data_IF_555681861611
#
_entry.id   IF_555681861611
#
_cell.length_a   1.000
_cell.length_b   1.000
_cell.length_c   1.000
_cell.angle_alpha   90.00
_cell.angle_beta   90.00
_cell.angle_gamma   90.00
#
_symmetry.space_group_name_H-M   'P 1'
#
loop_
_entity.id
_entity.type
_entity.pdbx_description
1 polymer ?
#
# COMPACT_ATOMS: atom_id res chain seq x y z
N UNK A 1 15.47 -66.14 68.22
CA UNK A 1 14.34 -66.20 68.95
C UNK A 1 13.72 -64.67 68.59
N UNK A 2 12.39 -65.00 68.26
CA UNK A 2 11.47 -64.00 68.16
C UNK A 2 11.56 -62.30 66.82
N UNK A 3 10.98 -62.86 65.78
CA UNK A 3 9.78 -61.83 65.75
C UNK A 3 9.97 -60.19 65.23
N UNK A 4 9.53 -59.48 64.65
CA UNK A 4 8.33 -59.83 63.90
C UNK A 4 8.47 -59.13 62.42
N UNK A 5 7.81 -59.13 61.43
CA UNK A 5 7.91 -59.04 60.02
C UNK A 5 6.32 -58.29 60.12
N UNK A 6 6.63 -56.88 59.94
CA UNK A 6 5.24 -56.19 59.75
C UNK A 6 5.02 -55.13 58.98
N UNK A 7 4.16 -55.59 57.51
CA UNK A 7 3.90 -55.37 56.32
C UNK A 7 3.00 -54.09 56.29
N UNK A 8 3.47 -53.00 55.76
CA UNK A 8 2.39 -52.35 55.49
C UNK A 8 2.89 -51.68 53.97
N UNK A 9 1.98 -51.92 53.60
CA UNK A 9 1.80 -51.54 51.89
C UNK A 9 1.01 -49.95 51.94
N UNK A 10 2.13 -49.05 51.56
CA UNK A 10 1.33 -48.03 51.21
C UNK A 10 1.85 -47.59 49.67
N UNK A 11 0.78 -47.70 48.47
CA UNK A 11 0.73 -47.40 47.05
C UNK A 11 1.03 -45.47 47.43
N UNK A 12 2.02 -45.04 46.74
CA UNK A 12 1.94 -43.88 46.98
C UNK A 12 1.35 -43.56 45.52
N UNK A 13 -0.10 -43.64 45.09
CA UNK A 13 -0.19 -42.78 43.60
C UNK A 13 0.63 -41.71 43.48
N UNK A 14 1.83 -41.80 42.50
CA UNK A 14 2.31 -40.94 41.54
C UNK A 14 1.64 -40.48 40.92
N UNK A 15 0.73 -39.53 41.32
CA UNK A 15 -0.13 -38.22 40.20
C UNK A 15 0.97 -36.94 39.53
N UNK A 16 1.55 -37.51 38.74
CA UNK A 16 2.20 -36.75 37.23
C UNK A 16 0.97 -35.86 36.99
N UNK A 17 0.85 -34.53 37.82
CA UNK A 17 0.34 -33.62 36.98
C UNK A 17 1.13 -32.92 36.16
N UNK A 18 0.93 -33.55 34.84
CA UNK A 18 1.41 -32.73 33.93
C UNK A 18 0.27 -31.56 33.35
N UNK A 19 0.28 -30.38 34.47
CA UNK A 19 -0.14 -29.43 33.60
C UNK A 19 0.53 -28.73 32.66
N UNK A 20 0.17 -29.37 30.85
CA UNK A 20 0.17 -28.62 30.01
C UNK A 20 -0.70 -27.61 30.09
N UNK A 21 -0.51 -26.56 30.91
CA UNK A 21 -0.88 -24.99 30.25
C UNK A 21 -0.45 -24.90 28.64
N UNK A 22 -1.37 -25.86 27.65
CA UNK A 22 -1.63 -25.68 26.29
C UNK A 22 -2.00 -24.07 26.07
N UNK A 23 -1.50 -23.35 26.71
CA UNK A 23 -1.21 -22.20 25.39
C UNK A 23 -0.83 -22.42 24.41
N UNK A 24 -2.02 -23.24 23.24
CA UNK A 24 -1.91 -22.76 21.96
C UNK A 24 -2.05 -21.41 21.70
N UNK A 25 -0.41 -21.27 21.96
CA UNK A 25 -0.41 -19.92 20.87
C UNK A 25 0.36 -20.16 19.50
N UNK A 26 -1.79 -19.94 18.86
CA UNK A 26 -1.82 -20.14 17.56
C UNK A 26 -0.88 -18.39 17.53
N UNK A 27 0.40 -18.71 16.74
CA UNK A 27 1.00 -17.09 15.80
C UNK A 27 -0.35 -16.30 15.51
N UNK A 28 -0.83 -15.43 16.23
CA UNK A 28 -2.02 -14.66 15.35
C UNK A 28 -1.27 -14.11 14.05
N UNK A 29 -1.34 -15.01 13.14
CA UNK A 29 -0.35 -14.17 11.84
C UNK A 29 -2.05 -13.60 11.60
N UNK A 30 -1.36 -12.43 11.84
CA UNK A 30 -2.63 -11.00 11.34
C UNK A 30 -2.00 -11.19 10.02
N UNK A 31 -3.45 -11.45 9.58
CA UNK A 31 -3.71 -11.89 7.64
C UNK A 31 -3.83 -10.34 6.85
N UNK A 32 -3.23 -9.64 8.08
CA UNK A 32 -2.68 -8.35 6.79
C UNK A 32 -1.72 -9.17 5.58
N UNK A 33 -1.97 -10.19 4.55
CA UNK A 33 -1.55 -10.70 3.76
C UNK A 33 -1.68 -9.56 2.67
N UNK A 34 0.12 -8.80 2.87
CA UNK A 34 0.32 -8.13 1.81
C UNK A 34 0.38 -8.84 0.99
N UNK A 35 -0.33 -8.15 -0.04
CA UNK A 35 -0.76 -8.76 -1.79
C UNK A 35 0.35 -9.02 -2.30
N UNK A 36 1.56 -10.19 -2.01
CA UNK A 36 2.71 -10.53 -2.93
C UNK A 36 2.60 -9.61 -4.11
N UNK A 37 1.42 -9.14 -4.88
CA UNK A 37 1.87 -8.99 -6.21
C UNK A 37 0.44 -7.98 -6.59
N UNK A 38 0.52 -7.48 -6.97
CA UNK A 38 -1.02 -6.75 -7.53
C UNK A 38 -0.43 -5.91 -8.94
N UNK A 39 -1.12 -5.48 -10.20
CA UNK A 39 -1.50 -4.98 -11.06
C UNK A 39 -2.63 -4.41 -11.25
N UNK A 40 -3.10 -3.13 -11.87
CA UNK A 40 -4.03 -2.23 -12.37
C UNK A 40 -3.82 -1.21 -13.18
N UNK A 41 -4.60 -0.73 -13.74
CA UNK A 41 -5.14 0.20 -14.66
C UNK A 41 -5.99 1.57 -13.88
N UNK A 42 -5.71 3.11 -15.07
CA UNK A 42 -6.65 4.06 -14.27
C UNK A 42 -6.21 4.79 -15.60
N UNK A 43 -7.78 4.98 -16.57
CA UNK A 43 -8.22 5.62 -17.25
C UNK A 43 -7.99 7.62 -16.80
N UNK A 44 -7.20 8.48 -17.04
CA UNK A 44 -7.51 9.80 -16.67
C UNK A 44 -8.42 10.39 -17.10
N UNK A 45 -9.22 11.00 -16.51
CA UNK A 45 -10.00 12.12 -17.50
C UNK A 45 -10.06 13.55 -17.06
N UNK A 46 -10.62 14.15 -17.67
CA UNK A 46 -10.87 15.40 -17.39
C UNK A 46 -12.03 15.55 -16.69
N UNK A 47 -11.90 16.19 -15.04
CA UNK A 47 -13.14 16.55 -14.30
C UNK A 47 -13.88 17.44 -15.00
N UNK A 48 -14.27 18.33 -16.44
CA UNK A 48 -14.97 19.18 -16.62
C UNK A 48 -16.13 18.15 -17.87
N UNK A 49 -15.18 17.48 -18.59
CA UNK A 49 -15.76 17.39 -19.20
C UNK A 49 -15.63 15.48 -19.72
N UNK A 50 -15.20 15.04 -18.72
CA UNK A 50 -14.82 13.28 -18.52
C UNK A 50 -14.64 12.94 -19.69
N UNK A 51 -13.81 13.56 -20.43
CA UNK A 51 -13.05 12.93 -21.78
C UNK A 51 -11.58 12.18 -20.88
N UNK A 52 -11.14 11.10 -21.77
CA UNK A 52 -9.90 10.37 -21.50
C UNK A 52 -8.66 11.35 -21.61
N UNK A 53 -7.82 11.55 -21.01
CA UNK A 53 -6.23 12.62 -21.72
C UNK A 53 -5.55 11.70 -21.43
N UNK A 54 -5.13 10.45 -20.69
CA UNK A 54 -4.06 9.34 -20.36
C UNK A 54 -4.48 8.47 -19.50
N UNK A 55 -3.31 7.62 -19.21
CA UNK A 55 -3.37 6.57 -18.40
C UNK A 55 -2.42 6.45 -17.67
N UNK A 56 -2.71 5.53 -16.45
CA UNK A 56 -1.81 5.26 -15.74
C UNK A 56 -1.60 3.98 -15.56
N UNK A 57 -0.83 3.39 -15.09
CA UNK A 57 -0.59 1.70 -14.91
C UNK A 57 0.40 1.41 -13.85
N UNK A 58 -0.36 0.40 -12.96
CA UNK A 58 0.90 0.34 -11.51
C UNK A 58 0.93 -1.43 -11.34
N UNK A 59 1.92 -1.91 -11.33
CA UNK A 59 2.41 -2.88 -10.66
C UNK A 59 3.12 -2.72 -9.46
N UNK A 60 3.12 -4.02 -8.26
CA UNK A 60 3.73 -4.33 -7.06
C UNK A 60 4.37 -5.74 -7.95
N UNK A 61 5.54 -6.29 -7.88
CA UNK A 61 6.04 -7.32 -7.45
C UNK A 61 6.78 -7.82 -6.81
N UNK A 62 7.75 -9.08 -5.69
CA UNK A 62 9.07 -9.04 -5.33
C UNK A 62 9.39 -7.92 -4.78
N UNK A 63 8.48 -6.97 -3.98
CA UNK A 63 9.19 -5.67 -2.96
C UNK A 63 9.40 -4.54 -3.65
N UNK A 64 8.83 -4.43 -5.32
CA UNK A 64 9.22 -3.70 -5.83
C UNK A 64 7.70 -3.06 -6.49
N UNK A 65 7.46 -1.40 -6.29
CA UNK A 65 6.52 -0.96 -6.81
C UNK A 65 7.07 -0.17 -8.07
N UNK A 66 6.03 -0.17 -9.18
CA UNK A 66 6.07 1.09 -10.41
C UNK A 66 4.83 1.58 -11.07
N UNK A 67 4.81 2.68 -11.46
CA UNK A 67 3.85 3.48 -11.96
C UNK A 67 4.56 3.80 -12.74
N UNK A 68 3.37 4.08 -13.99
CA UNK A 68 3.46 4.67 -14.75
C UNK A 68 2.25 5.41 -15.37
N UNK A 69 2.69 6.49 -16.08
CA UNK A 69 1.95 7.56 -16.18
C UNK A 69 2.47 8.34 -17.51
N UNK A 70 0.82 8.23 -18.71
CA UNK A 70 1.03 9.27 -19.83
C UNK A 70 -0.12 9.54 -20.39
N UNK A 71 -0.21 11.15 -20.63
CA UNK A 71 -1.08 12.01 -20.69
C UNK A 71 -0.85 13.04 -21.90
N UNK A 72 -1.76 13.14 -22.53
CA UNK A 72 -2.22 14.81 -23.48
C UNK A 72 -2.41 15.31 -23.07
N UNK A 73 -1.98 16.99 -22.46
CA UNK A 73 -2.07 18.26 -21.74
C UNK A 73 -1.36 19.39 -22.60
N UNK A 74 -2.03 19.94 -22.50
CA UNK A 74 -1.09 21.25 -23.10
C UNK A 74 -0.04 21.94 -22.16
N UNK A 75 0.48 22.94 -22.29
CA UNK A 75 1.34 22.84 -21.58
C UNK A 75 0.93 23.84 -20.51
N UNK A 76 1.36 23.84 -19.36
CA UNK A 76 1.40 24.41 -18.35
C UNK A 76 1.42 26.22 -18.90
N UNK A 77 0.77 26.91 -17.58
CA UNK A 77 1.24 28.11 -17.96
C UNK A 77 2.28 28.15 -17.03
N UNK A 78 3.14 29.65 -17.18
CA UNK A 78 4.87 29.96 -17.17
C UNK A 78 4.86 29.65 -15.50
N UNK A 79 5.53 29.67 -15.06
CA UNK A 79 5.93 29.03 -13.26
C UNK A 79 4.92 27.54 -12.98
N UNK A 80 4.23 27.64 -13.90
CA UNK A 80 3.29 26.17 -13.27
C UNK A 80 3.97 24.31 -13.81
N UNK A 81 3.26 23.70 -12.96
CA UNK A 81 3.73 22.36 -13.15
C UNK A 81 2.39 21.49 -13.48
N UNK A 82 3.01 20.31 -13.32
CA UNK A 82 1.73 19.06 -13.68
C UNK A 82 2.19 18.35 -13.31
N UNK A 83 1.48 18.04 -11.45
CA UNK A 83 2.11 17.12 -10.22
C UNK A 83 1.55 15.97 -10.17
N UNK A 84 1.95 15.03 -9.38
CA UNK A 84 0.98 13.44 -9.74
C UNK A 84 0.98 13.36 -7.98
N UNK A 85 -0.07 12.61 -7.63
CA UNK A 85 -0.43 12.23 -6.51
C UNK A 85 -1.16 10.79 -6.58
N UNK A 86 -0.69 10.23 -5.33
CA UNK A 86 -1.97 9.07 -5.06
C UNK A 86 -2.47 9.61 -4.11
N UNK A 87 -3.90 9.24 -3.78
CA UNK A 87 -4.76 9.69 -3.05
C UNK A 87 -5.54 7.88 -2.13
N UNK A 88 -5.17 7.58 -1.25
CA UNK A 88 -6.14 6.99 -0.34
C UNK A 88 -7.28 7.88 0.61
N UNK A 89 -8.07 7.04 0.50
CA UNK A 89 -9.67 7.61 0.79
C UNK A 89 -9.59 7.50 2.42
N UNK A 90 -9.29 6.03 2.74
CA UNK A 90 -9.06 5.80 4.25
C UNK A 90 -8.24 5.04 4.58
N UNK A 91 -7.63 5.31 5.92
CA UNK A 91 -7.49 6.54 6.13
C UNK A 91 -7.15 7.64 5.62
N UNK A 92 -7.56 8.80 5.37
CA UNK A 92 -7.43 9.73 4.35
C UNK A 92 -6.08 9.84 4.03
N UNK A 93 -5.40 10.02 3.23
CA UNK A 93 -3.86 10.35 3.15
C UNK A 93 -3.67 10.58 1.22
N UNK A 94 -2.50 11.42 1.20
CA UNK A 94 -2.46 11.66 -0.38
C UNK A 94 -0.43 11.62 0.07
N UNK A 95 -0.33 11.56 -1.29
CA UNK A 95 1.28 10.61 -1.54
C UNK A 95 1.73 11.66 -2.99
N UNK A 96 2.47 13.19 -2.35
CA UNK A 96 3.08 13.61 -4.34
C UNK A 96 4.09 12.69 -4.42
N UNK A 97 4.16 12.45 -5.65
CA UNK A 97 4.82 11.10 -6.58
C UNK A 97 5.77 12.27 -7.58
N UNK A 98 5.86 13.53 -7.50
CA UNK A 98 6.21 14.22 -8.23
C UNK A 98 5.78 14.89 -9.89
N UNK A 99 6.67 15.40 -10.53
CA UNK A 99 6.11 16.40 -11.76
C UNK A 99 6.13 15.79 -13.26
N UNK A 100 5.46 16.23 -13.57
CA UNK A 100 5.33 14.91 -15.00
C UNK A 100 6.72 15.72 -15.97
N UNK A 101 7.09 14.74 -16.89
CA UNK A 101 7.83 15.17 -17.71
C UNK A 101 7.51 15.51 -19.00
N UNK A 102 7.99 16.27 -19.91
CA UNK A 102 7.61 16.36 -21.06
C UNK A 102 8.07 15.39 -21.81
N UNK A 103 7.72 14.67 -22.92
CA UNK A 103 8.64 14.22 -24.58
C UNK A 103 7.57 14.60 -25.70
N UNK A 104 8.52 14.71 -26.13
CA UNK A 104 7.69 15.59 -27.67
C UNK A 104 6.13 15.93 -28.04
N UNK A 105 5.35 15.20 -27.80
CA UNK A 105 4.17 16.02 -27.43
C UNK A 105 3.25 15.16 -26.66
N UNK A 106 3.51 14.19 -25.62
CA UNK A 106 3.10 13.69 -24.50
C UNK A 106 3.51 14.02 -23.24
N UNK A 107 2.96 13.78 -21.95
CA UNK A 107 3.64 14.29 -21.09
C UNK A 107 3.48 12.57 -19.89
N UNK A 108 4.47 12.52 -19.53
CA UNK A 108 5.39 11.08 -18.86
C UNK A 108 5.44 11.33 -17.49
N UNK A 109 5.30 10.19 -16.86
CA UNK A 109 6.06 9.96 -15.49
C UNK A 109 6.54 8.61 -15.09
N UNK A 110 7.45 7.71 -14.79
CA UNK A 110 7.69 6.81 -14.19
C UNK A 110 8.38 6.80 -12.58
N UNK A 111 7.27 5.97 -12.17
CA UNK A 111 7.99 5.98 -10.42
C UNK A 111 8.44 4.81 -10.10
N UNK A 112 9.78 4.65 -9.01
CA UNK A 112 9.57 3.02 -8.87
C UNK A 112 9.99 3.45 -7.47
N UNK A 113 9.36 2.88 -6.15
CA UNK A 113 10.01 2.50 -5.25
C UNK A 113 9.98 0.71 -5.10
N UNK A 114 10.70 0.75 -3.83
CA UNK A 114 11.49 -0.62 -3.24
C UNK A 114 10.90 -0.60 -1.75
N UNK A 115 10.25 0.50 -1.26
CA UNK A 115 9.91 0.86 0.22
C UNK A 115 8.96 -0.54 0.07
N UNK A 116 9.33 -1.16 1.18
CA UNK A 116 7.95 -2.34 1.50
C UNK A 116 6.90 -1.91 2.86
N UNK A 117 6.94 -0.52 3.36
CA UNK A 117 6.89 -0.45 4.39
C UNK A 117 5.36 0.46 4.29
N UNK A 118 5.21 1.21 2.50
CA UNK A 118 4.54 1.73 2.15
C UNK A 118 3.09 0.67 1.44
N UNK A 119 1.75 0.60 1.77
CA UNK A 119 1.02 0.23 1.28
C UNK A 119 0.33 0.56 -0.09
N UNK A 120 0.72 0.96 -1.00
CA UNK A 120 0.47 1.54 -2.56
C UNK A 120 -0.87 0.98 -2.74
N UNK A 121 -1.33 -0.68 -2.49
CA UNK A 121 -2.64 -1.03 -3.19
C UNK A 121 -3.59 0.15 -2.80
N UNK A 122 -3.44 0.49 -0.94
CA UNK A 122 -4.32 1.18 -0.34
C UNK A 122 -4.33 2.42 -1.00
N UNK A 123 -3.78 2.90 -1.34
CA UNK A 123 -4.15 4.10 -2.24
C UNK A 123 -4.87 4.22 -4.08
N UNK A 124 -6.14 4.18 -3.61
CA UNK A 124 -6.96 3.85 -4.76
C UNK A 124 -7.06 4.79 -6.01
N UNK A 125 -6.76 6.31 -5.99
CA UNK A 125 -6.69 6.90 -6.68
C UNK A 125 -5.50 7.67 -6.84
N UNK A 126 -5.38 8.05 -8.35
CA UNK A 126 -4.02 8.82 -8.81
C UNK A 126 -5.19 10.31 -9.11
N UNK A 127 -4.42 11.19 -9.07
CA UNK A 127 -4.74 12.95 -9.23
C UNK A 127 -3.53 13.64 -9.95
N UNK A 128 -4.05 14.16 -11.05
CA UNK A 128 -2.68 14.88 -11.73
C UNK A 128 -3.25 16.77 -11.58
N UNK A 129 -2.59 17.40 -10.43
CA UNK A 129 -2.67 18.75 -10.54
C UNK A 129 -2.08 19.65 -11.12
N UNK A 130 -1.95 20.78 -11.36
CA UNK A 130 -1.28 22.01 -12.18
C UNK A 130 -1.42 22.97 -10.70
N UNK A 131 0.45 23.17 -10.04
CA UNK A 131 1.12 23.44 -9.48
C UNK A 131 1.65 24.67 -9.51
N UNK A 132 1.67 26.22 -8.93
CA UNK A 132 3.11 26.64 -9.28
C UNK A 132 3.98 26.42 -8.42
N UNK A 133 3.50 25.75 -7.26
CA UNK A 133 4.73 25.45 -6.13
C UNK A 133 4.77 23.58 -5.99
N UNK A 134 6.02 23.06 -6.71
CA UNK A 134 6.41 21.58 -6.50
C UNK A 134 6.66 21.06 -5.24
N UNK A 135 6.94 21.89 -3.91
CA UNK A 135 7.13 21.09 -3.15
C UNK A 135 5.94 21.55 -1.88
N UNK A 136 5.01 20.93 -1.96
CA UNK A 136 3.49 20.70 -1.62
C UNK A 136 3.30 19.48 -1.05
N UNK A 137 2.82 19.94 0.28
CA UNK A 137 2.22 18.61 1.07
C UNK A 137 0.91 17.93 0.98
N UNK A 138 0.09 19.03 0.48
CA UNK A 138 -1.12 18.52 -0.12
C UNK A 138 -1.88 19.18 -0.97
N UNK A 139 -2.57 18.72 -2.48
CA UNK A 139 -3.03 18.87 -3.96
C UNK A 139 -3.42 20.56 -3.31
N UNK A 140 -3.38 22.00 -4.05
CA UNK A 140 -3.34 22.95 -3.16
C UNK A 140 -4.01 24.18 -4.27
N UNK A 141 -3.78 23.33 -5.88
CA UNK A 141 -4.23 24.66 -7.28
C UNK A 141 -5.55 24.38 -7.89
N UNK A 142 -5.30 22.94 -8.82
CA UNK A 142 -6.22 22.77 -9.86
C UNK A 142 -6.06 21.27 -10.09
N UNK A 143 -7.60 20.77 -9.71
CA UNK A 143 -7.32 19.07 -10.60
C UNK A 143 -7.39 18.94 -11.35
N UNK A 144 -6.36 19.04 -13.06
CA UNK A 144 -6.71 18.55 -14.23
C UNK A 144 -6.68 16.92 -14.74
N UNK A 145 -6.64 15.93 -14.26
CA UNK A 145 -6.86 15.12 -14.37
C UNK A 145 -7.02 14.23 -13.03
N UNK A 146 -8.09 13.19 -12.76
CA UNK A 146 -8.64 12.31 -12.12
C UNK A 146 -8.89 10.91 -12.32
N UNK A 147 -8.44 9.48 -11.43
CA UNK A 147 -9.41 8.61 -12.08
C UNK A 147 -8.96 7.48 -10.59
N UNK A 148 -9.56 6.42 -10.56
CA UNK A 148 -9.33 5.13 -9.92
C UNK A 148 -9.18 3.74 -10.19
N UNK A 149 -7.87 3.71 -9.54
CA UNK A 149 -7.25 2.10 -10.24
C UNK A 149 -8.51 0.97 -10.02
N UNK A 150 -8.78 -0.06 -10.98
CA UNK A 150 -9.71 -0.98 -11.28
C UNK A 150 -8.79 -1.89 -11.41
#
# INVERSE_FOLDING_TARGET
>A
MLSSKKIMSSAIPLILVMLFLGTAITPFLSANMMKTQFDSEANLTDPLDSSVKGTASRYFENGAYDLTLETTLPDPEEGSSYIIWLVRLSPFSTMNLGTLQKNETSWTFDYQSTDTTIDFESYTEIIVTKEVATDIAIPNETHILESSFS
#
